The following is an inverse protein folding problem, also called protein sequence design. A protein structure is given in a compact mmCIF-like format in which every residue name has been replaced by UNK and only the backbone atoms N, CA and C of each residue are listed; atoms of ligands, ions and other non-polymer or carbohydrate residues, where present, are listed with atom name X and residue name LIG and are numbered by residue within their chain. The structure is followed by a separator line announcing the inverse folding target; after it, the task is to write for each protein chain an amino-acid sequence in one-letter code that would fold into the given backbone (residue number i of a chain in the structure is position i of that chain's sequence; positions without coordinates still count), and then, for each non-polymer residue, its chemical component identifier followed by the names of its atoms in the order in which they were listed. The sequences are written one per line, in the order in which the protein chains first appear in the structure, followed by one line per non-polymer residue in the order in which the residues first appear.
data_IF_421610864957
#
_entry.id   IF_421610864957
#
_cell.length_a   1.000
_cell.length_b   1.000
_cell.length_c   1.000
_cell.angle_alpha   90.00
_cell.angle_beta   90.00
_cell.angle_gamma   90.00
#
_symmetry.space_group_name_H-M   'P 1'
#
loop_
_entity.id
_entity.type
_entity.pdbx_description
1 polymer ?
#
# COMPACT_ATOMS: atom_id res chain seq x y z
N UNK A 1 3.99 -17.68 18.77
CA UNK A 1 3.25 -17.72 17.61
C UNK A 1 3.56 -18.76 16.82
N UNK A 2 3.14 -19.64 15.81
CA UNK A 2 3.16 -20.21 14.94
C UNK A 2 2.78 -19.58 13.51
N UNK A 3 3.07 -20.61 12.34
CA UNK A 3 2.78 -20.19 10.91
C UNK A 3 0.90 -19.89 10.88
N UNK A 4 1.06 -18.58 10.13
CA UNK A 4 -0.34 -18.63 9.62
C UNK A 4 -0.88 -17.73 11.06
N UNK A 5 0.37 -17.33 12.33
CA UNK A 5 -0.78 -16.48 13.17
C UNK A 5 -0.76 -15.17 12.24
N UNK A 6 -2.22 -14.54 12.82
CA UNK A 6 -1.78 -13.10 12.52
C UNK A 6 -1.52 -12.39 13.19
N UNK A 7 -0.71 -11.26 13.36
CA UNK A 7 -0.11 -10.15 14.50
C UNK A 7 -0.12 -8.96 13.82
N UNK A 8 0.58 -7.76 15.05
CA UNK A 8 0.68 -6.79 14.76
C UNK A 8 1.92 -6.73 15.35
N UNK A 9 2.27 -5.09 14.70
CA UNK A 9 3.69 -5.12 15.52
C UNK A 9 3.22 -3.87 16.67
N UNK A 10 3.74 -4.31 17.74
CA UNK A 10 3.03 -3.67 18.81
C UNK A 10 4.52 -2.38 19.11
N UNK A 11 5.65 -2.66 18.84
CA UNK A 11 6.29 -1.91 19.18
C UNK A 11 7.82 -1.82 18.10
N UNK A 12 8.02 -0.58 17.87
CA UNK A 12 8.78 -0.04 16.52
C UNK A 12 9.88 0.57 16.74
N UNK A 13 11.15 0.37 16.10
CA UNK A 13 12.64 0.32 16.61
C UNK A 13 13.71 0.66 15.58
N UNK A 14 14.58 1.01 15.59
CA UNK A 14 15.19 1.55 14.08
C UNK A 14 15.39 0.17 13.35
N UNK A 15 15.62 -1.30 14.07
CA UNK A 15 15.90 -2.08 13.08
C UNK A 15 14.32 -2.26 12.17
N UNK A 16 12.91 -2.19 12.20
CA UNK A 16 11.87 -1.78 11.68
C UNK A 16 11.90 -0.60 10.77
N UNK A 17 12.27 0.53 11.57
CA UNK A 17 11.73 1.77 11.17
C UNK A 17 12.66 2.29 9.40
N UNK A 18 13.75 0.98 9.31
CA UNK A 18 14.63 1.57 8.11
C UNK A 18 13.68 0.84 7.03
N UNK A 19 13.09 -0.07 6.91
CA UNK A 19 12.50 -1.04 6.46
C UNK A 19 10.32 0.16 5.90
N UNK A 20 10.34 1.02 6.54
CA UNK A 20 9.27 1.43 6.59
C UNK A 20 8.17 0.75 7.49
N UNK A 21 8.30 0.20 8.28
CA UNK A 21 7.03 -0.10 9.15
C UNK A 21 7.08 0.73 10.28
N UNK A 22 5.77 0.39 10.76
CA UNK A 22 4.96 1.68 11.69
C UNK A 22 4.06 0.46 12.40
N UNK A 23 4.02 1.30 13.74
CA UNK A 23 3.17 0.69 14.92
C UNK A 23 1.99 0.26 14.33
N UNK A 24 1.24 -0.80 14.57
CA UNK A 24 -0.18 -1.45 14.30
C UNK A 24 0.19 -2.25 13.09
N UNK A 25 1.48 -1.80 12.23
CA UNK A 25 1.46 -3.07 11.01
C UNK A 25 0.82 -4.09 11.14
N UNK A 26 -0.18 -4.35 9.84
CA UNK A 26 -0.57 -6.38 10.50
C UNK A 26 -0.08 -6.75 9.48
N UNK A 27 0.13 -8.48 10.10
CA UNK A 27 0.86 -9.16 9.27
C UNK A 27 0.22 -10.74 9.07
N UNK A 28 1.22 -11.62 9.03
CA UNK A 28 1.00 -13.01 9.04
C UNK A 28 2.52 -13.77 9.45
N UNK A 29 2.76 -14.19 9.98
CA UNK A 29 3.86 -15.48 10.25
C UNK A 29 3.86 -16.06 9.28
N UNK A 30 5.12 -16.47 8.84
CA UNK A 30 5.39 -17.01 7.55
C UNK A 30 6.08 -17.89 7.67
N UNK A 31 7.17 -18.19 8.38
CA UNK A 31 7.66 -18.95 9.28
C UNK A 31 8.14 -18.77 11.07
N UNK A 32 8.26 -19.71 11.75
CA UNK A 32 9.10 -20.02 12.81
C UNK A 32 10.46 -20.30 12.70
N UNK A 33 11.31 -19.16 13.17
CA UNK A 33 12.71 -19.25 13.17
C UNK A 33 13.16 -20.32 14.55
N UNK A 34 12.49 -19.71 16.05
CA UNK A 34 12.84 -20.33 17.08
C UNK A 34 12.18 -19.38 17.80
N UNK A 35 12.01 -19.48 19.23
CA UNK A 35 11.66 -19.26 20.43
C UNK A 35 10.85 -18.12 20.31
N UNK A 36 12.11 -17.03 19.65
CA UNK A 36 12.08 -15.68 20.00
C UNK A 36 11.86 -14.74 19.15
N UNK A 37 12.19 -15.85 17.61
CA UNK A 37 11.86 -15.07 16.50
C UNK A 37 11.42 -16.14 15.31
N UNK A 38 10.45 -15.19 14.35
CA UNK A 38 9.70 -15.24 13.35
C UNK A 38 9.52 -14.86 12.27
N UNK A 39 9.72 -14.84 10.91
CA UNK A 39 9.73 -14.17 9.80
C UNK A 39 8.08 -13.74 9.91
N UNK A 40 7.90 -12.07 9.35
CA UNK A 40 6.47 -12.34 9.29
C UNK A 40 6.29 -11.30 8.09
N UNK A 41 5.30 -12.03 6.79
CA UNK A 41 4.86 -10.95 5.93
C UNK A 41 3.77 -9.85 6.27
N UNK A 42 4.12 -8.57 6.25
CA UNK A 42 3.68 -7.39 6.66
C UNK A 42 2.70 -7.20 5.57
N UNK A 43 1.55 -6.46 5.44
CA UNK A 43 0.82 -5.82 4.60
C UNK A 43 0.81 -4.33 4.78
N UNK A 44 0.91 -3.51 3.59
CA UNK A 44 1.42 -1.77 3.64
C UNK A 44 -0.05 -1.19 3.88
N UNK A 45 -0.56 -0.85 4.49
CA UNK A 45 -2.21 0.01 4.61
C UNK A 45 -2.59 1.24 3.47
N UNK A 46 -1.33 1.75 3.61
CA UNK A 46 -1.11 2.84 3.01
C UNK A 46 -1.01 2.42 0.86
N UNK A 47 -0.14 0.89 0.66
CA UNK A 47 -0.06 0.62 -0.81
C UNK A 47 -0.59 -1.14 -0.43
N UNK A 48 -1.97 -1.09 -1.30
CA UNK A 48 -2.40 -2.43 -1.09
C UNK A 48 -1.75 -3.08 -2.67
N UNK A 49 -1.54 -4.24 -2.00
CA UNK A 49 -0.79 -5.36 -2.86
C UNK A 49 0.61 -5.10 -2.00
N UNK A 50 0.99 -4.34 -1.67
CA UNK A 50 2.52 -4.02 -1.08
C UNK A 50 3.22 -4.49 0.29
N UNK A 51 4.05 -5.25 0.28
CA UNK A 51 4.38 -6.19 1.57
C UNK A 51 5.85 -5.62 1.87
N UNK A 52 6.15 -5.71 3.10
CA UNK A 52 7.67 -6.03 4.05
C UNK A 52 7.57 -7.97 4.20
N UNK A 53 8.53 -8.07 4.30
CA UNK A 53 9.00 -9.46 4.75
C UNK A 53 10.02 -9.43 5.59
N UNK A 54 10.38 -9.41 6.76
CA UNK A 54 11.51 -9.84 7.84
C UNK A 54 11.31 -10.39 9.04
N UNK A 55 12.30 -10.68 9.73
CA UNK A 55 12.51 -11.47 10.69
C UNK A 55 12.20 -10.27 12.09
N UNK A 56 11.22 -10.97 13.09
CA UNK A 56 10.97 -10.17 14.33
C UNK A 56 10.87 -10.49 15.05
N UNK A 57 11.44 -10.02 16.73
CA UNK A 57 11.27 -10.43 17.59
C UNK A 57 9.69 -10.72 18.24
N UNK A 58 9.23 -11.83 18.45
CA UNK A 58 7.84 -11.92 19.05
C UNK A 58 7.51 -11.07 20.10
N UNK A 59 8.19 -10.36 20.93
CA UNK A 59 7.96 -9.85 21.97
C UNK A 59 7.55 -8.41 21.23
N UNK A 60 7.97 -7.90 20.48
CA UNK A 60 7.19 -6.98 19.61
C UNK A 60 6.30 -6.68 18.60
N UNK A 61 5.70 -8.13 19.27
CA UNK A 61 4.43 -8.57 17.78
C UNK A 61 2.72 -8.92 19.24
N UNK A 62 2.19 -9.09 18.95
CA UNK A 62 0.93 -9.37 19.60
C UNK A 62 -0.13 -10.28 18.28
N UNK A 63 -0.69 -11.06 18.80
CA UNK A 63 -1.18 -12.21 17.86
C UNK A 63 -2.66 -11.77 18.02
N UNK A 64 -3.43 -11.50 16.77
CA UNK A 64 -4.61 -10.91 16.82
C UNK A 64 -5.46 -11.86 15.85
N UNK A 65 -6.61 -11.69 16.04
CA UNK A 65 -8.14 -12.40 15.44
C UNK A 65 -8.89 -11.14 14.65
N UNK A 66 -9.14 -11.16 13.29
CA UNK A 66 -9.87 -10.37 13.01
C UNK A 66 -10.63 -11.82 11.72
N UNK A 67 -12.10 -11.29 11.72
CA UNK A 67 -12.94 -11.77 10.90
C UNK A 67 -12.48 -12.08 9.69
N UNK A 68 -11.92 -10.37 9.20
CA UNK A 68 -11.37 -9.65 7.85
C UNK A 68 -10.26 -10.60 7.56
N UNK A 69 -9.34 -11.24 8.16
CA UNK A 69 -8.22 -12.29 7.82
C UNK A 69 -8.63 -13.80 8.10
N UNK A 70 -10.29 -14.62 8.35
CA UNK A 70 -10.64 -15.57 7.60
C UNK A 70 -10.78 -15.95 6.24
N UNK A 71 -11.04 -15.00 5.14
CA UNK A 71 -10.92 -15.21 3.63
C UNK A 71 -9.40 -15.09 3.25
N UNK A 72 -8.48 -14.01 3.58
CA UNK A 72 -7.10 -14.50 3.37
C UNK A 72 -6.52 -15.69 3.95
N UNK A 73 -6.93 -16.12 4.89
CA UNK A 73 -6.05 -17.63 5.41
C UNK A 73 -6.31 -18.47 4.63
N UNK A 74 -7.84 -18.61 3.86
CA UNK A 74 -8.37 -19.69 3.06
C UNK A 74 -7.27 -19.44 1.40
N UNK A 75 -7.66 -18.17 1.27
CA UNK A 75 -6.55 -17.68 0.31
C UNK A 75 -4.85 -18.12 -0.01
N UNK A 76 -4.18 -17.71 1.49
CA UNK A 76 -3.05 -18.26 1.87
C UNK A 76 -2.98 -19.61 1.83
N UNK A 77 -3.00 -20.40 2.44
CA UNK A 77 -3.41 -21.93 2.32
C UNK A 77 -3.60 -22.26 0.80
N UNK A 78 -4.24 -21.81 -0.15
CA UNK A 78 -4.47 -21.94 -1.62
C UNK A 78 -2.84 -21.66 -2.24
N UNK A 79 -2.55 -21.35 -1.85
CA UNK A 79 -1.08 -20.48 -2.78
C UNK A 79 0.08 -20.18 -1.91
N UNK A 80 0.04 -20.55 -0.63
CA UNK A 80 1.38 -20.00 0.44
C UNK A 80 2.73 -20.69 -0.09
N UNK A 81 2.18 -21.94 -0.22
CA UNK A 81 3.67 -23.28 -1.30
C UNK A 81 4.16 -22.19 -2.87
N UNK A 82 3.26 -21.45 -3.32
CA UNK A 82 3.57 -21.01 -4.37
C UNK A 82 4.59 -19.86 -4.34
N UNK A 83 4.42 -18.98 -2.87
CA UNK A 83 5.13 -17.85 -3.25
C UNK A 83 5.93 -17.86 -2.46
N UNK A 84 7.29 -17.17 -2.77
CA UNK A 84 8.29 -17.34 -2.54
C UNK A 84 8.73 -15.52 -1.58
N UNK A 85 8.53 -14.98 -1.24
CA UNK A 85 8.48 -13.80 -0.36
C UNK A 85 10.15 -13.76 -0.37
N UNK A 86 10.60 -12.13 -0.88
CA UNK A 86 11.85 -11.16 -0.77
C UNK A 86 11.79 -10.72 0.46
N UNK A 87 13.21 -10.78 1.55
CA UNK A 87 13.24 -9.94 2.18
C UNK A 87 13.50 -8.53 1.59
N UNK A 88 12.20 -7.15 2.00
CA UNK A 88 12.06 -6.12 1.98
C UNK A 88 11.38 -5.31 2.79
N UNK A 89 11.43 -4.40 2.70
CA UNK A 89 10.53 -3.21 3.38
C UNK A 89 9.35 -2.66 2.23
N UNK A 90 8.32 -1.78 3.32
CA UNK A 90 7.63 -0.94 2.11
C UNK A 90 8.30 -0.01 1.69
N UNK A 91 7.68 0.83 0.93
CA UNK A 91 8.03 2.10 0.25
C UNK A 91 7.19 3.54 1.32
N UNK A 92 8.04 4.56 0.97
CA UNK A 92 7.95 5.46 2.01
C UNK A 92 6.30 5.73 1.58
N UNK A 93 5.89 6.16 2.03
CA UNK A 93 4.24 6.76 1.83
C UNK A 93 4.54 8.78 1.67
N UNK A 94 4.50 8.81 0.39
CA UNK A 94 4.93 10.17 -0.85
C UNK A 94 3.99 10.82 -0.89
N UNK A 95 2.38 10.80 -0.38
CA UNK A 95 0.90 11.28 -0.81
C UNK A 95 0.38 11.46 0.14
N UNK A 96 -0.54 12.07 0.49
CA UNK A 96 -1.64 12.05 1.27
C UNK A 96 -3.29 12.54 0.31
N UNK A 97 -4.16 11.98 1.18
CA UNK A 97 -5.99 11.99 0.55
C UNK A 97 -5.55 14.17 0.80
N UNK A 98 -6.24 14.81 -0.22
CA UNK A 98 -6.51 16.07 -1.38
C UNK A 98 -4.81 16.72 -1.24
N UNK A 99 -3.92 16.20 -1.34
CA UNK A 99 -2.82 16.22 -2.31
C UNK A 99 -3.06 16.71 -3.69
N UNK A 100 -2.55 17.76 -3.80
CA UNK A 100 -2.71 18.42 -5.66
C UNK A 100 -1.22 17.80 -6.35
N UNK A 101 -1.78 16.98 -7.27
CA UNK A 101 -1.04 16.85 -8.70
C UNK A 101 -1.04 17.05 -9.75
N UNK A 102 0.26 17.22 -10.36
CA UNK A 102 0.34 17.21 -11.87
C UNK A 102 0.59 15.62 -12.32
N UNK A 103 0.09 15.53 -13.44
CA UNK A 103 -0.06 14.24 -14.44
C UNK A 103 1.53 14.73 -15.08
N UNK A 104 2.43 13.82 -15.21
CA UNK A 104 3.75 14.12 -15.56
C UNK A 104 3.65 13.22 -17.01
N UNK A 105 2.55 12.80 -17.46
CA UNK A 105 2.58 11.68 -18.74
C UNK A 105 1.67 11.73 -19.38
N UNK A 106 1.87 11.97 -20.95
CA UNK A 106 0.24 12.10 -22.39
C UNK A 106 0.08 10.70 -22.30
N UNK A 107 -1.11 10.02 -21.71
CA UNK A 107 -1.66 8.30 -22.33
C UNK A 107 -2.87 8.94 -22.93
N UNK A 108 -3.29 8.13 -24.41
CA UNK A 108 -4.39 8.13 -25.33
C UNK A 108 -5.63 7.52 -23.94
N UNK A 109 -5.92 6.92 -22.81
CA UNK A 109 -6.31 6.46 -21.74
C UNK A 109 -7.23 7.72 -21.01
N UNK A 110 -6.32 8.76 -20.63
CA UNK A 110 -6.93 10.00 -19.79
C UNK A 110 -7.19 10.91 -20.87
N UNK A 111 -6.57 10.96 -22.10
CA UNK A 111 -6.94 11.84 -22.97
C UNK A 111 -8.28 11.90 -23.40
N UNK A 112 -8.75 10.55 -23.73
CA UNK A 112 -9.96 10.20 -24.25
C UNK A 112 -11.02 10.86 -22.37
N UNK A 113 -10.86 11.32 -21.97
CA UNK A 113 -11.56 11.83 -20.64
C UNK A 113 -11.25 13.05 -20.38
N UNK A 114 -10.30 13.74 -21.55
CA UNK A 114 -9.80 15.17 -21.68
C UNK A 114 -9.17 15.83 -20.92
N UNK A 115 -8.44 14.43 -20.04
CA UNK A 115 -6.96 15.24 -18.81
C UNK A 115 -5.72 14.69 -19.50
N UNK A 116 -4.89 15.45 -20.09
CA UNK A 116 -3.86 15.53 -20.70
C UNK A 116 -2.75 15.87 -19.82
N UNK A 117 -1.55 15.70 -20.34
CA UNK A 117 0.30 16.12 -19.70
C UNK A 117 -0.33 17.22 -18.85
N UNK A 118 0.13 17.88 -17.93
CA UNK A 118 0.62 18.79 -17.34
C UNK A 118 -1.05 19.28 -16.44
N UNK A 119 -2.12 18.82 -16.36
CA UNK A 119 -3.10 18.63 -15.83
C UNK A 119 -3.23 18.64 -14.33
N UNK A 120 -3.50 19.18 -13.53
CA UNK A 120 -3.44 19.25 -11.86
C UNK A 120 -4.79 18.91 -11.22
N UNK A 121 -4.49 17.74 -10.66
CA UNK A 121 -5.85 16.82 -9.69
C UNK A 121 -5.35 16.74 -8.46
N UNK A 122 -6.72 16.19 -7.71
CA UNK A 122 -7.03 16.21 -6.44
C UNK A 122 -6.72 15.05 -5.82
N UNK A 123 -5.56 14.20 -5.13
CA UNK A 123 -5.62 12.80 -4.18
C UNK A 123 -7.00 12.44 -3.87
N UNK A 124 -7.78 11.49 -4.12
CA UNK A 124 -8.66 11.13 -3.49
C UNK A 124 -8.95 10.10 -2.14
N UNK A 125 -8.03 9.40 -2.04
CA UNK A 125 -7.71 8.65 -0.95
C UNK A 125 -6.19 8.76 -0.44
N UNK A 126 -5.83 8.39 0.90
CA UNK A 126 -5.22 8.09 1.52
C UNK A 126 -3.82 7.09 1.56
N UNK A 127 -4.34 5.99 0.34
CA UNK A 127 -3.89 4.67 0.22
C UNK A 127 -3.85 4.72 -1.34
N UNK A 128 -2.87 3.99 -1.76
CA UNK A 128 -3.00 3.45 -3.10
C UNK A 128 -2.87 2.04 -3.41
N UNK A 129 -3.21 1.19 -4.23
CA UNK A 129 -3.20 -0.34 -4.69
C UNK A 129 -2.66 -0.34 -6.02
N UNK A 130 -1.51 -1.45 -5.32
CA UNK A 130 -0.58 -1.85 -6.59
C UNK A 130 0.60 -0.15 -7.19
N UNK A 131 0.67 0.59 -6.14
CA UNK A 131 1.42 2.00 -6.53
C UNK A 131 0.39 2.94 -7.30
N UNK A 132 -0.85 2.72 -7.58
CA UNK A 132 -1.81 3.36 -8.52
C UNK A 132 -2.82 4.10 -7.39
N UNK A 133 -3.14 5.46 -7.25
CA UNK A 133 -3.57 6.36 -6.60
C UNK A 133 -5.04 6.96 -7.61
N UNK A 134 -5.78 6.91 -6.82
CA UNK A 134 -7.15 7.68 -7.62
C UNK A 134 -7.28 9.02 -7.22
N UNK A 135 -7.35 9.92 -8.44
CA UNK A 135 -7.17 11.19 -8.72
C UNK A 135 -8.42 11.57 -9.25
N UNK A 136 -8.97 12.66 -9.08
CA UNK A 136 -10.09 13.85 -9.13
C UNK A 136 -9.23 14.59 -10.30
N UNK A 137 -9.34 14.88 -11.66
CA UNK A 137 -9.18 15.71 -12.01
C UNK A 137 -10.38 16.21 -13.06
N UNK A 138 -11.17 16.45 -12.36
CA UNK A 138 -12.82 16.92 -12.80
C UNK A 138 -12.39 18.66 -12.63
N UNK A 139 -13.18 18.75 -13.74
CA UNK A 139 -13.12 20.62 -13.94
C UNK A 139 -14.01 21.11 -15.09
N UNK A 140 -14.54 22.19 -14.53
CA UNK A 140 -15.20 23.05 -15.64
C UNK A 140 -14.15 23.31 -16.90
N UNK A 141 -14.92 24.03 -18.30
CA UNK A 141 -13.93 24.04 -19.55
C UNK A 141 -14.68 25.66 -19.22
N UNK A 142 -14.18 26.68 -20.54
CA UNK A 142 -14.75 27.62 -20.30
C UNK A 142 -16.10 27.94 -20.44
N UNK A 143 -16.71 27.12 -21.11
CA UNK A 143 -18.19 26.89 -21.53
C UNK A 143 -18.91 25.97 -20.51
N UNK A 144 -18.52 26.33 -19.17
CA UNK A 144 -18.88 25.32 -18.19
C UNK A 144 -19.51 23.82 -18.79
N UNK A 145 -18.89 23.14 -19.53
CA UNK A 145 -19.16 21.75 -20.09
C UNK A 145 -17.95 21.16 -19.09
N UNK A 146 -18.05 19.94 -17.99
CA UNK A 146 -17.46 19.02 -17.54
C UNK A 146 -16.30 18.48 -17.89
N UNK A 147 -15.18 18.11 -17.70
CA UNK A 147 -13.63 17.44 -18.23
C UNK A 147 -13.54 17.05 -17.25
N UNK A 148 -12.46 15.64 -17.73
CA UNK A 148 -12.10 14.95 -16.43
C UNK A 148 -12.85 13.77 -16.36
N UNK A 149 -12.13 13.03 -15.24
CA UNK A 149 -12.57 11.91 -14.48
C UNK A 149 -11.96 12.14 -13.07
N UNK A 150 -12.44 10.97 -12.01
CA UNK A 150 -12.14 9.97 -11.41
C UNK A 150 -11.09 8.95 -11.68
N UNK A 151 -9.54 9.15 -12.01
CA UNK A 151 -8.92 7.64 -12.16
C UNK A 151 -7.63 7.45 -11.83
N UNK A 152 -7.49 6.20 -11.92
CA UNK A 152 -6.44 5.34 -11.38
C UNK A 152 -5.37 5.83 -12.03
N UNK A 153 -4.24 6.49 -11.09
CA UNK A 153 -2.62 6.58 -12.47
C UNK A 153 -1.75 6.56 -11.15
N UNK A 154 -0.70 5.94 -11.64
CA UNK A 154 0.45 5.27 -11.30
C UNK A 154 1.24 6.65 -10.45
N UNK A 155 1.76 6.33 -9.07
CA UNK A 155 2.49 7.59 -8.42
C UNK A 155 3.28 7.81 -9.22
N UNK A 156 4.73 7.19 -10.05
CA UNK A 156 5.52 7.41 -10.64
C UNK A 156 5.17 8.45 -11.95
N UNK A 157 4.33 8.69 -12.46
CA UNK A 157 3.70 9.55 -13.38
C UNK A 157 2.87 10.68 -13.33
N UNK A 158 3.15 10.85 -11.79
CA UNK A 158 2.44 12.14 -10.99
C UNK A 158 3.56 12.58 -10.23
N UNK A 159 3.77 14.25 -9.97
CA UNK A 159 4.48 14.79 -8.99
C UNK A 159 3.38 15.42 -8.13
N UNK A 160 3.83 15.59 -6.86
CA UNK A 160 3.14 16.28 -5.46
C UNK A 160 3.57 17.84 -5.69
N UNK A 161 2.64 18.47 -5.37
CA UNK A 161 2.79 19.89 -5.66
C UNK A 161 2.93 21.01 -4.39
N UNK A 162 2.45 20.08 -3.44
CA UNK A 162 2.29 20.74 -2.10
C UNK A 162 1.92 22.21 -1.84
#
# INVERSE_FOLDING_TARGET
MKQYDFVKLIKINDKYKQYNLYINATGIVWETLDNRHVKVLFMNKYNECEYAYLVVDTNDLEVTQSDEFFEVKNFINKYFNKIVPIEKGFSKKEFNAYDDVELLIEDPKFAELGIHKGDIGTIMEDYAANNEVLVDFGRLDENNNFLGDCVSVNLKDLKILK
#
